data_IF_027263875737
#
_entry.id   IF_027263875737
#
_cell.length_a   1.000
_cell.length_b   1.000
_cell.length_c   1.000
_cell.angle_alpha   90.00
_cell.angle_beta   90.00
_cell.angle_gamma   90.00
#
_symmetry.space_group_name_H-M   'P 1'
#
loop_
_entity.id
_entity.type
_entity.pdbx_description
1 polymer ?
#
# COMPACT_ATOMS: atom_id res chain seq x y z
N UNK A 1 -0.16 -2.10 -64.83
CA UNK A 1 -0.26 -2.98 -63.86
C UNK A 1 0.42 -3.46 -62.98
N UNK A 2 0.84 -3.26 -61.95
CA UNK A 2 -0.11 -2.89 -60.89
C UNK A 2 1.25 -2.13 -59.67
N UNK A 3 1.08 -1.29 -58.68
CA UNK A 3 1.72 -0.95 -58.05
C UNK A 3 0.83 -0.99 -56.75
N UNK A 4 1.42 -1.26 -55.75
CA UNK A 4 0.62 -1.98 -54.79
C UNK A 4 1.20 -0.54 -53.48
N UNK A 5 -0.11 0.15 -53.02
CA UNK A 5 1.11 0.85 -51.97
C UNK A 5 0.80 0.42 -50.49
N UNK A 6 2.16 0.01 -49.91
CA UNK A 6 2.72 -0.22 -48.83
C UNK A 6 1.81 0.61 -47.68
N UNK A 7 1.05 0.41 -46.82
CA UNK A 7 0.10 0.94 -45.71
C UNK A 7 1.15 0.34 -44.61
N UNK A 8 2.30 1.40 -44.09
CA UNK A 8 2.34 1.02 -42.91
C UNK A 8 1.47 1.54 -42.17
N UNK A 9 1.29 0.64 -41.21
CA UNK A 9 0.25 0.67 -39.68
C UNK A 9 1.24 1.20 -38.78
N UNK A 10 1.20 2.01 -38.53
CA UNK A 10 2.03 2.39 -37.25
C UNK A 10 0.87 1.38 -36.22
N UNK A 11 1.40 0.88 -35.32
CA UNK A 11 1.34 -0.07 -34.21
C UNK A 11 1.65 0.91 -33.14
N UNK A 12 1.05 2.11 -32.17
CA UNK A 12 1.33 2.32 -31.26
C UNK A 12 0.86 1.54 -30.29
N UNK A 13 1.73 1.25 -30.06
CA UNK A 13 2.27 0.20 -28.32
C UNK A 13 1.59 1.12 -27.51
N UNK A 14 0.53 0.85 -26.90
CA UNK A 14 -0.03 1.71 -25.55
C UNK A 14 1.11 1.60 -24.61
N UNK A 15 1.34 2.58 -24.58
CA UNK A 15 2.03 3.13 -23.31
C UNK A 15 1.99 2.50 -21.83
N UNK A 16 2.12 1.59 -21.41
CA UNK A 16 1.77 0.45 -20.51
C UNK A 16 2.16 1.64 -19.16
N UNK A 17 1.67 2.17 -18.54
CA UNK A 17 1.22 3.02 -16.93
C UNK A 17 2.39 2.11 -16.76
N UNK A 18 3.79 2.21 -16.15
CA UNK A 18 4.39 1.86 -15.16
C UNK A 18 3.60 1.64 -14.02
N UNK A 19 3.23 0.33 -14.01
CA UNK A 19 2.36 0.23 -12.42
C UNK A 19 3.60 0.10 -11.26
N UNK A 20 3.19 1.37 -10.50
CA UNK A 20 4.71 1.86 -9.39
C UNK A 20 4.48 0.90 -8.42
N UNK A 21 3.42 0.11 -7.82
CA UNK A 21 3.36 -0.58 -7.10
C UNK A 21 2.91 -2.20 -7.54
N UNK A 22 3.38 -3.62 -6.83
CA UNK A 22 3.23 -4.30 -7.52
C UNK A 22 1.33 -4.68 -7.21
N UNK A 23 1.00 -6.36 -8.42
CA UNK A 23 -0.36 -6.20 -8.30
C UNK A 23 -1.18 -6.83 -7.55
N UNK A 24 -0.57 -7.77 -6.37
CA UNK A 24 -1.32 -8.05 -5.09
C UNK A 24 -1.97 -6.87 -4.07
N UNK A 25 -0.44 -6.04 -4.09
CA UNK A 25 -0.88 -4.50 -3.41
C UNK A 25 -2.29 -3.86 -3.76
N UNK A 26 -2.24 -3.94 -5.09
CA UNK A 26 -3.37 -3.06 -5.75
C UNK A 26 -4.71 -3.69 -5.58
N UNK A 27 -4.30 -5.36 -5.21
CA UNK A 27 -6.06 -5.91 -4.94
C UNK A 27 -6.01 -5.86 -3.77
N UNK A 28 -5.41 -5.59 -2.62
CA UNK A 28 -5.38 -5.36 -1.50
C UNK A 28 -6.16 -3.72 -1.00
N UNK A 29 -5.70 -2.77 -2.00
CA UNK A 29 -5.71 -1.53 -2.12
C UNK A 29 -7.18 -1.47 -2.63
N UNK A 30 -7.59 -1.86 -3.56
CA UNK A 30 -8.91 -1.80 -4.01
C UNK A 30 -10.27 -2.90 -3.02
N UNK A 31 -9.39 -3.53 -2.44
CA UNK A 31 -10.50 -4.63 -1.55
C UNK A 31 -10.52 -3.60 -0.50
N UNK A 32 -9.26 -2.37 0.24
CA UNK A 32 -10.20 -1.87 1.10
C UNK A 32 -10.53 -0.61 0.76
N UNK A 33 -10.64 -0.04 -0.26
CA UNK A 33 -11.51 1.17 -0.43
C UNK A 33 -12.93 0.60 -1.18
N UNK A 34 -13.05 -0.26 -1.16
CA UNK A 34 -14.64 -1.06 -1.26
C UNK A 34 -15.31 -1.28 0.07
N UNK A 35 -15.00 -1.59 1.41
CA UNK A 35 -15.37 -1.61 2.65
C UNK A 35 -16.61 -0.90 2.69
N UNK A 36 -16.73 0.33 2.40
CA UNK A 36 -17.95 0.84 2.97
C UNK A 36 -19.05 0.40 1.85
N UNK A 37 -18.54 0.08 0.62
CA UNK A 37 -19.40 -0.49 -0.52
C UNK A 37 -19.39 -2.08 -0.90
N UNK A 38 -18.89 -2.82 -0.18
CA UNK A 38 -19.16 -4.50 -0.59
C UNK A 38 -18.11 -5.19 -0.08
N UNK A 39 -17.23 -4.86 0.03
CA UNK A 39 -15.84 -5.87 1.03
C UNK A 39 -15.79 -6.00 2.18
N UNK A 40 -15.23 -6.83 3.08
CA UNK A 40 -15.16 -6.95 4.97
C UNK A 40 -13.76 -6.77 5.57
N UNK A 41 -13.78 -6.40 6.38
CA UNK A 41 -12.02 -5.96 7.19
C UNK A 41 -11.46 -7.51 6.84
N UNK A 42 -12.18 -8.88 7.22
CA UNK A 42 -11.72 -10.05 6.95
C UNK A 42 -10.99 -10.59 5.59
N UNK A 43 -11.75 -10.03 4.90
CA UNK A 43 -11.95 -10.15 3.45
C UNK A 43 -10.42 -9.64 3.09
N UNK A 44 -10.30 -8.15 3.26
CA UNK A 44 -8.94 -7.43 2.83
C UNK A 44 -8.00 -8.26 3.86
N UNK A 45 -7.88 -8.38 4.67
CA UNK A 45 -7.10 -9.51 5.73
C UNK A 45 -6.69 -10.49 5.45
N UNK A 46 -7.18 -11.20 4.61
CA UNK A 46 -7.15 -12.23 3.64
C UNK A 46 -5.97 -12.49 2.70
N UNK A 47 -6.75 -11.34 1.50
CA UNK A 47 -5.90 -11.07 1.00
C UNK A 47 -4.53 -10.73 1.00
N UNK A 48 -4.53 -9.68 2.32
CA UNK A 48 -2.98 -8.85 2.88
C UNK A 48 -2.24 -9.84 3.35
N UNK A 49 -2.91 -10.80 4.08
CA UNK A 49 -1.86 -12.00 4.63
C UNK A 49 -1.72 -13.19 3.57
N UNK A 50 -2.15 -13.49 2.36
CA UNK A 50 -2.30 -14.81 1.56
C UNK A 50 -0.77 -15.39 1.30
N UNK A 51 0.22 -14.10 1.49
CA UNK A 51 1.71 -15.07 0.96
C UNK A 51 2.00 -15.63 2.33
N UNK A 52 1.43 -15.48 3.41
CA UNK A 52 2.05 -15.97 4.89
C UNK A 52 0.74 -17.11 5.04
N UNK A 53 0.30 -17.73 4.63
CA UNK A 53 -1.10 -18.45 5.01
C UNK A 53 -0.77 -20.17 5.11
N UNK A 54 0.48 -20.62 4.90
CA UNK A 54 1.01 -21.61 4.70
C UNK A 54 1.81 -22.07 6.17
N UNK A 55 1.66 -21.16 6.85
CA UNK A 55 2.39 -20.97 8.10
C UNK A 55 1.38 -20.83 9.35
N UNK A 56 1.42 -21.85 10.18
CA UNK A 56 0.89 -21.96 11.18
C UNK A 56 1.06 -20.13 12.20
N UNK A 57 0.12 -20.25 12.05
CA UNK A 57 -0.37 -18.15 13.12
C UNK A 57 0.55 -18.60 14.58
N UNK A 58 1.40 -17.19 14.90
CA UNK A 58 2.30 -17.24 16.15
C UNK A 58 3.73 -18.14 16.10
N UNK A 59 4.11 -18.75 15.09
CA UNK A 59 5.09 -19.45 14.95
C UNK A 59 6.51 -18.66 14.06
N UNK A 60 7.51 -19.25 14.59
CA UNK A 60 8.72 -18.00 14.38
C UNK A 60 8.77 -18.40 12.54
N UNK A 61 8.27 -19.32 11.86
CA UNK A 61 8.15 -19.30 10.55
C UNK A 61 6.60 -18.46 9.96
N UNK A 62 5.71 -18.45 10.89
CA UNK A 62 4.63 -16.63 10.01
C UNK A 62 5.76 -15.63 10.49
N UNK A 63 6.35 -15.42 11.58
CA UNK A 63 6.86 -14.21 11.40
C UNK A 63 8.26 -14.23 10.67
N UNK A 64 8.71 -14.90 10.60
CA UNK A 64 9.79 -14.53 9.51
C UNK A 64 8.94 -14.39 7.62
N UNK A 65 7.60 -14.82 7.63
CA UNK A 65 7.24 -14.86 6.73
C UNK A 65 6.74 -13.25 6.47
N UNK A 66 6.01 -12.91 7.43
CA UNK A 66 5.43 -11.69 7.90
C UNK A 66 6.39 -10.61 7.59
N UNK A 67 7.38 -11.01 8.19
CA UNK A 67 8.82 -10.34 7.79
C UNK A 67 9.09 -9.57 6.49
N UNK A 68 9.00 -10.19 5.62
CA UNK A 68 9.11 -10.14 4.58
C UNK A 68 7.93 -9.54 3.99
N UNK A 69 6.45 -9.60 3.67
CA UNK A 69 5.25 -9.08 3.90
C UNK A 69 5.33 -7.59 3.91
N UNK A 70 6.37 -7.31 5.25
CA UNK A 70 6.30 -6.46 6.08
C UNK A 70 6.98 -5.25 5.28
N UNK A 71 8.24 -5.85 4.53
CA UNK A 71 9.21 -5.11 3.55
C UNK A 71 9.09 -4.70 2.73
N UNK A 72 7.87 -5.72 1.72
CA UNK A 72 7.17 -5.17 0.70
C UNK A 72 6.71 -4.24 0.71
N UNK A 73 5.55 -3.99 1.66
CA UNK A 73 4.79 -3.23 1.99
C UNK A 73 5.64 -1.30 2.30
N UNK A 74 6.50 -1.54 3.64
CA UNK A 74 7.33 0.02 3.52
C UNK A 74 7.91 0.06 2.18
N UNK A 75 8.11 -0.59 1.29
CA UNK A 75 8.63 -0.49 0.07
C UNK A 75 7.19 0.21 -0.57
N UNK A 76 6.30 -0.25 -0.86
CA UNK A 76 5.16 0.52 -1.61
C UNK A 76 4.71 1.75 -0.69
N UNK A 77 4.70 1.88 0.32
CA UNK A 77 4.29 2.89 1.15
C UNK A 77 5.62 4.08 0.66
N UNK A 78 6.82 3.71 1.06
CA UNK A 78 7.84 4.90 0.19
C UNK A 78 7.81 5.30 -1.55
N UNK A 79 7.10 4.23 -2.59
CA UNK A 79 6.82 4.76 -3.53
C UNK A 79 6.10 5.85 -3.73
N UNK A 80 4.31 5.51 -2.97
CA UNK A 80 3.63 6.01 -2.83
C UNK A 80 3.54 7.38 -2.26
N UNK A 81 4.52 7.62 -0.96
CA UNK A 81 4.86 8.67 -0.39
C UNK A 81 5.82 9.60 -1.17
N UNK A 82 6.62 9.05 -2.08
CA UNK A 82 7.39 9.55 -2.96
C UNK A 82 6.52 10.60 -4.42
N UNK A 83 5.81 9.98 -4.65
CA UNK A 83 4.55 10.46 -5.39
C UNK A 83 3.95 11.44 -4.91
N UNK A 84 3.29 11.05 -3.90
CA UNK A 84 2.32 12.10 -3.69
C UNK A 84 3.35 13.47 -3.16
N UNK A 85 4.17 13.38 -2.64
CA UNK A 85 5.21 14.30 -2.80
C UNK A 85 5.40 15.60 -3.63
N UNK A 86 5.87 14.75 -4.92
CA UNK A 86 5.47 15.64 -6.08
C UNK A 86 4.52 15.89 -6.40
N UNK A 87 3.15 14.99 -6.25
CA UNK A 87 1.82 14.96 -6.97
C UNK A 87 1.44 16.95 -5.90
N UNK A 88 1.81 16.84 -5.10
CA UNK A 88 0.56 18.20 -4.01
C UNK A 88 1.76 18.94 -3.80
N UNK A 89 1.21 20.10 -3.33
CA UNK A 89 1.66 21.83 -2.99
C UNK A 89 3.20 21.31 -2.13
N UNK A 90 3.89 22.64 -2.27
CA UNK A 90 5.05 22.66 -1.19
C UNK A 90 4.58 22.74 -0.09
N UNK A 91 3.21 23.23 0.42
CA UNK A 91 2.82 23.63 2.17
C UNK A 91 2.21 21.59 1.84
N UNK A 92 1.24 21.17 1.35
CA UNK A 92 0.91 19.62 1.10
C UNK A 92 2.06 18.46 1.72
N UNK A 93 3.44 18.76 0.83
CA UNK A 93 4.75 17.76 1.25
C UNK A 93 5.06 18.11 2.69
N UNK A 94 4.88 19.54 3.17
CA UNK A 94 5.22 19.62 4.39
C UNK A 94 4.59 19.14 5.67
N UNK A 95 3.59 19.50 5.58
CA UNK A 95 2.44 18.82 6.61
C UNK A 95 2.40 17.41 6.49
N UNK A 96 2.71 16.43 5.14
CA UNK A 96 2.68 15.47 5.09
C UNK A 96 3.83 14.91 5.53
N UNK A 97 5.04 15.55 5.55
CA UNK A 97 6.32 14.94 5.92
C UNK A 97 6.23 15.02 7.84
N UNK A 98 5.63 16.04 8.37
CA UNK A 98 5.21 16.42 9.50
C UNK A 98 4.45 15.01 10.13
N UNK A 99 3.18 14.68 9.51
CA UNK A 99 2.42 13.97 9.73
C UNK A 99 3.08 12.43 10.17
N UNK A 100 3.83 12.26 8.98
CA UNK A 100 5.00 10.92 8.90
C UNK A 100 5.57 10.29 9.77
N UNK A 101 6.14 11.92 10.71
CA UNK A 101 7.17 11.75 11.67
C UNK A 101 5.98 11.00 13.05
N UNK A 102 5.21 11.21 13.26
CA UNK A 102 4.17 11.13 14.25
C UNK A 102 3.64 10.01 13.87
N UNK A 103 3.27 9.82 12.58
CA UNK A 103 2.50 8.27 12.78
C UNK A 103 3.57 6.86 12.92
N UNK A 104 4.61 7.18 12.34
CA UNK A 104 6.06 5.92 12.66
C UNK A 104 5.98 5.89 13.89
N UNK A 105 5.62 6.60 15.01
CA UNK A 105 5.72 6.59 16.66
C UNK A 105 4.43 6.09 17.08
N UNK A 106 3.54 6.56 16.23
CA UNK A 106 1.95 5.57 16.48
C UNK A 106 1.97 4.27 16.69
N UNK A 107 2.67 3.75 15.11
CA UNK A 107 2.18 2.48 14.70
C UNK A 107 3.16 1.55 15.70
N UNK A 108 4.40 2.14 15.75
CA UNK A 108 5.66 1.30 16.74
C UNK A 108 4.42 1.02 17.80
N UNK A 109 4.25 2.36 18.53
CA UNK A 109 4.01 1.95 19.76
C UNK A 109 2.40 1.25 20.02
N UNK A 110 1.36 1.27 19.29
CA UNK A 110 0.41 0.22 19.24
C UNK A 110 0.35 -0.80 18.64
N UNK A 111 1.53 -1.32 17.67
CA UNK A 111 2.04 -3.03 17.29
C UNK A 111 2.67 -3.39 18.57
N UNK A 112 3.41 -2.45 19.44
CA UNK A 112 4.04 -3.28 20.70
C UNK A 112 2.54 -3.30 21.65
N UNK A 113 2.03 -2.74 21.46
CA UNK A 113 0.85 -3.10 22.54
C UNK A 113 0.33 -4.22 22.21
N UNK A 114 -0.08 -4.49 20.88
CA UNK A 114 -0.78 -5.64 20.09
C UNK A 114 0.40 -6.78 20.44
N UNK A 115 1.08 -6.52 20.60
CA UNK A 115 2.37 -8.12 20.67
C UNK A 115 2.18 -8.36 22.21
N UNK A 116 2.38 -7.62 23.06
CA UNK A 116 1.93 -7.94 24.66
C UNK A 116 0.53 -7.78 24.80
N UNK A 117 -0.25 -8.06 24.12
CA UNK A 117 -1.50 -8.73 24.42
C UNK A 117 -1.47 -10.14 23.73
N UNK A 118 -0.82 -10.69 22.67
CA UNK A 118 -0.32 -12.06 22.47
C UNK A 118 0.88 -12.45 22.90
N UNK A 119 1.20 -13.10 24.15
CA UNK A 119 2.43 -13.61 24.44
C UNK A 119 3.04 -14.70 23.60
N UNK A 120 1.67 -15.74 22.90
CA UNK A 120 2.32 -16.69 22.66
C UNK A 120 2.53 -16.68 20.84
N UNK A 121 2.84 -15.31 20.29
CA UNK A 121 2.98 -15.39 19.26
C UNK A 121 3.30 -13.66 18.59
N UNK A 122 4.13 -12.96 19.75
CA UNK A 122 3.63 -11.70 19.99
C UNK A 122 4.60 -10.94 18.76
N UNK A 123 5.83 -11.49 18.10
CA UNK A 123 6.38 -11.12 16.88
C UNK A 123 5.40 -11.13 15.65
N UNK A 124 4.78 -12.42 15.76
CA UNK A 124 3.72 -12.57 14.68
C UNK A 124 2.59 -11.49 14.58
N UNK A 125 1.94 -11.29 16.26
CA UNK A 125 1.22 -10.04 16.03
C UNK A 125 1.87 -8.85 15.87
N UNK A 126 3.04 -8.04 16.41
CA UNK A 126 3.46 -7.02 15.87
C UNK A 126 3.62 -7.10 14.72
N UNK A 127 4.28 -7.86 13.64
CA UNK A 127 4.54 -7.66 12.38
C UNK A 127 3.14 -7.76 11.34
N UNK A 128 2.29 -8.47 12.29
CA UNK A 128 0.92 -8.97 11.38
C UNK A 128 0.20 -7.15 11.48
N UNK A 129 0.11 -6.38 12.82
CA UNK A 129 -0.43 -5.19 12.84
C UNK A 129 0.49 -4.12 12.25
N UNK A 130 1.66 -4.49 11.81
CA UNK A 130 2.61 -2.72 11.05
C UNK A 130 2.07 -3.41 9.64
N UNK A 131 2.10 -4.90 8.82
CA UNK A 131 1.58 -4.97 7.65
C UNK A 131 0.21 -4.11 7.54
N UNK A 132 -0.65 -4.20 8.05
CA UNK A 132 -2.15 -3.27 8.93
C UNK A 132 -2.26 -1.98 8.60
N UNK A 133 -0.65 -1.52 8.79
CA UNK A 133 -0.78 -0.17 9.60
C UNK A 133 -0.08 0.32 8.10
N UNK A 134 0.86 -0.57 7.44
CA UNK A 134 1.45 0.29 6.40
C UNK A 134 0.32 0.15 5.12
N UNK A 135 -0.22 -1.15 5.20
CA UNK A 135 -1.48 -1.23 3.65
C UNK A 135 -2.71 0.05 4.12
N UNK A 136 -3.00 0.35 5.12
CA UNK A 136 -3.51 1.04 5.39
C UNK A 136 -3.24 2.76 4.89
N UNK A 137 -2.51 2.81 5.55
CA UNK A 137 -1.14 4.27 4.78
C UNK A 137 -1.29 4.14 3.30
N UNK A 138 -0.93 2.95 2.87
CA UNK A 138 -0.64 2.77 1.51
C UNK A 138 -2.02 2.82 0.67
N UNK A 139 -3.49 3.26 1.20
CA UNK A 139 -4.74 3.08 0.59
C UNK A 139 -4.74 4.61 0.60
N UNK A 140 -4.27 5.42 2.04
CA UNK A 140 -4.33 6.95 2.12
C UNK A 140 -3.66 7.48 0.95
N UNK A 141 -2.57 7.30 0.43
CA UNK A 141 -1.66 7.75 -0.53
C UNK A 141 -2.14 7.28 -1.53
N UNK A 142 -2.28 6.61 -1.99
CA UNK A 142 -3.08 6.36 -3.32
C UNK A 142 -4.59 7.00 -3.09
N UNK A 143 -5.63 7.15 -2.71
CA UNK A 143 -6.46 7.99 -2.42
C UNK A 143 -6.21 9.66 -2.61
N UNK A 144 -5.10 9.70 -2.28
CA UNK A 144 -4.21 11.16 -2.58
C UNK A 144 -4.35 11.51 -3.90
N UNK A 145 -3.72 10.29 -4.88
CA UNK A 145 -3.28 10.84 -5.89
C UNK A 145 -4.35 10.41 -6.78
N UNK A 146 -5.71 9.67 -6.27
CA UNK A 146 -6.51 9.70 -7.06
C UNK A 146 -7.15 10.98 -6.84
N UNK A 147 -7.28 11.74 -6.35
CA UNK A 147 -8.06 12.72 -6.13
C UNK A 147 -9.42 12.79 -5.19
N UNK A 148 -9.18 11.53 -4.61
CA UNK A 148 -10.40 10.91 -3.69
C UNK A 148 -9.97 11.16 -2.15
N UNK A 149 -8.72 11.93 -1.60
CA UNK A 149 -8.92 12.42 -0.26
C UNK A 149 -9.14 13.47 -0.48
N UNK A 150 -9.33 14.20 0.98
CA UNK A 150 -9.67 15.46 1.45
C UNK A 150 -8.75 15.90 2.71
N UNK A 151 -7.71 14.68 2.68
CA UNK A 151 -6.39 15.32 3.74
C UNK A 151 -6.01 16.97 3.63
N UNK A 152 -5.76 17.12 4.45
CA UNK A 152 -4.89 18.48 4.30
C UNK A 152 -3.92 18.35 3.62
N UNK A 153 -2.95 17.16 4.03
CA UNK A 153 -1.78 17.50 2.94
C UNK A 153 -1.58 16.80 1.60
N UNK A 154 -3.13 17.00 1.24
CA UNK A 154 -3.60 15.91 -0.23
C UNK A 154 -4.04 17.27 -1.07
N UNK A 155 -2.91 18.47 -1.19
CA UNK A 155 -3.51 19.37 -2.11
C UNK A 155 -2.64 19.56 -3.58
N UNK A 156 -3.35 18.88 -4.25
CA UNK A 156 -2.80 18.64 -5.62
C UNK A 156 -2.16 19.93 -6.67
N UNK A 157 -0.74 20.24 -7.22
CA UNK A 157 -0.21 21.09 -7.99
C UNK A 157 -1.74 21.48 -9.05
N UNK A 158 -2.12 22.56 -9.14
CA UNK A 158 -2.33 23.07 -10.34
C UNK A 158 -1.64 23.08 -11.71
#
# INVERSE_FOLDING_TARGET
>A
MKYLPLIAALTASPATAQDTIAQDKVLVLACLETMEAGTTWPQCVELMFQPCVSHEVGTDAHASCLGGVREEWSGTVKTLQDEVIEAVTSAGSSELLDLMGQWTGYVVQKCQDVAVSKPDGAESARLGCEVSELAGLSGEFAACLEGRSSAGYCEIKQ
#
